data_IF_121739676153
#
_entry.id   IF_121739676153
#
_cell.length_a   1.000
_cell.length_b   1.000
_cell.length_c   1.000
_cell.angle_alpha   90.00
_cell.angle_beta   90.00
_cell.angle_gamma   90.00
#
_symmetry.space_group_name_H-M   'P 1'
#
loop_
_entity.id
_entity.type
_entity.pdbx_description
1 polymer ?
#
# COMPACT_ATOMS: atom_id res chain seq x y z
N UNK A 1 -56.54 -13.55 18.00
CA UNK A 1 -56.00 -12.63 18.67
C UNK A 1 -54.24 -12.83 18.61
N UNK A 2 -53.65 -12.76 17.02
CA UNK A 2 -53.11 -11.21 17.17
C UNK A 2 -51.43 -11.46 17.88
N UNK A 3 -50.58 -11.42 17.11
CA UNK A 3 -49.71 -10.94 15.64
C UNK A 3 -48.41 -11.64 15.76
N UNK A 4 -47.91 -12.02 14.54
CA UNK A 4 -47.39 -11.46 13.10
C UNK A 4 -45.69 -10.64 13.99
N UNK A 5 -44.64 -11.61 13.36
CA UNK A 5 -44.08 -10.68 12.19
C UNK A 5 -42.32 -10.96 12.95
N UNK A 6 -41.93 -11.62 11.31
CA UNK A 6 -40.15 -11.28 11.17
C UNK A 6 -39.50 -12.16 11.50
N UNK A 7 -39.00 -13.21 11.17
CA UNK A 7 -37.42 -13.65 10.88
C UNK A 7 -36.90 -12.57 10.99
N UNK A 8 -35.43 -12.64 11.60
CA UNK A 8 -34.17 -12.06 11.38
C UNK A 8 -33.11 -13.10 11.29
N UNK A 9 -32.68 -13.79 10.26
CA UNK A 9 -31.42 -14.61 10.15
C UNK A 9 -30.02 -13.89 11.01
N UNK A 10 -29.47 -13.63 12.02
CA UNK A 10 -28.20 -12.72 11.91
C UNK A 10 -27.40 -13.54 10.86
N UNK A 11 -27.40 -12.83 9.53
CA UNK A 11 -25.95 -12.86 9.03
C UNK A 11 -25.11 -12.14 9.91
N UNK A 12 -24.36 -12.48 9.87
CA UNK A 12 -22.93 -12.12 10.37
C UNK A 12 -22.32 -11.03 9.39
N UNK A 13 -23.09 -9.34 9.19
CA UNK A 13 -22.35 -8.81 8.33
C UNK A 13 -20.78 -8.62 8.11
N UNK A 14 -20.00 -9.19 7.85
CA UNK A 14 -18.54 -8.88 7.17
C UNK A 14 -18.47 -7.48 6.85
N UNK A 15 -18.22 -6.67 7.84
CA UNK A 15 -18.54 -5.31 7.16
C UNK A 15 -18.14 -5.13 5.75
N UNK A 16 -18.80 -4.39 4.52
CA UNK A 16 -18.20 -4.65 3.01
C UNK A 16 -17.03 -3.64 2.89
N UNK A 17 -16.75 -2.81 3.81
CA UNK A 17 -15.71 -2.33 4.27
C UNK A 17 -14.40 -2.89 3.75
N UNK A 18 -14.69 -4.04 5.36
CA UNK A 18 -13.26 -5.13 5.35
C UNK A 18 -13.19 -5.66 4.18
N UNK A 19 -13.57 -6.12 3.21
CA UNK A 19 -13.40 -6.80 1.76
C UNK A 19 -12.55 -5.69 0.97
N UNK A 20 -12.64 -5.10 1.15
CA UNK A 20 -12.78 -3.54 -0.05
C UNK A 20 -10.90 -3.68 0.45
N UNK A 21 -10.71 -3.46 1.96
CA UNK A 21 -9.49 -2.91 1.97
C UNK A 21 -8.46 -4.72 1.83
N UNK A 22 -9.39 -5.39 2.33
CA UNK A 22 -8.60 -7.02 2.02
C UNK A 22 -8.29 -7.19 0.59
N UNK A 23 -8.86 -6.70 -0.13
CA UNK A 23 -8.46 -6.71 -1.64
C UNK A 23 -7.59 -5.85 -2.02
N UNK A 24 -7.45 -4.39 -1.55
CA UNK A 24 -6.44 -3.84 -2.05
C UNK A 24 -5.04 -4.05 -1.11
N UNK A 25 -5.39 -4.20 -0.68
CA UNK A 25 -3.69 -5.06 0.31
C UNK A 25 -3.48 -6.31 -0.36
N UNK A 26 -3.99 -7.48 -0.90
CA UNK A 26 -3.95 -8.97 -1.67
C UNK A 26 -3.31 -8.33 -3.17
N UNK A 27 -4.09 -7.16 -3.75
CA UNK A 27 -3.31 -7.20 -4.76
C UNK A 27 -1.84 -5.83 -4.78
N UNK A 28 -1.62 -5.13 -3.70
CA UNK A 28 -0.38 -4.68 -3.45
C UNK A 28 0.53 -5.97 -2.77
N UNK A 29 0.01 -6.98 -2.35
CA UNK A 29 0.76 -7.92 -2.16
C UNK A 29 1.22 -9.12 -2.91
N UNK A 30 0.64 -9.36 -4.15
CA UNK A 30 0.82 -9.82 -5.38
C UNK A 30 1.83 -9.37 -6.57
N UNK A 31 1.76 -7.59 -6.00
CA UNK A 31 2.84 -7.51 -6.89
C UNK A 31 4.37 -7.20 -6.50
N UNK A 32 4.18 -7.55 -5.08
CA UNK A 32 5.27 -7.36 -4.37
C UNK A 32 6.17 -8.80 -4.48
N UNK A 33 5.39 -9.70 -4.49
CA UNK A 33 5.40 -11.52 -4.43
C UNK A 33 6.00 -11.54 -6.63
N UNK A 34 5.83 -10.49 -7.21
CA UNK A 34 5.98 -10.70 -9.00
C UNK A 34 7.18 -10.12 -8.48
N UNK A 35 7.98 -9.36 -8.23
CA UNK A 35 9.51 -8.51 -7.62
C UNK A 35 10.67 -9.48 -7.64
N UNK A 36 9.99 -10.37 -6.56
CA UNK A 36 10.86 -11.14 -5.67
C UNK A 36 11.62 -12.14 -6.64
N UNK A 37 11.18 -12.66 -8.06
CA UNK A 37 11.66 -14.41 -7.86
C UNK A 37 11.43 -14.95 -9.68
N UNK A 38 10.66 -13.45 -10.79
CA UNK A 38 10.58 -14.06 -11.95
C UNK A 38 11.41 -13.58 -13.05
N UNK A 39 12.19 -13.80 -13.17
CA UNK A 39 12.84 -13.95 -14.73
C UNK A 39 12.39 -15.23 -15.85
N UNK A 40 11.45 -15.14 -15.63
CA UNK A 40 10.79 -15.99 -16.72
C UNK A 40 9.50 -15.56 -17.49
N UNK A 41 10.23 -14.88 -18.26
CA UNK A 41 9.17 -14.61 -19.61
C UNK A 41 8.11 -14.28 -19.50
N UNK A 42 7.94 -13.05 -18.87
CA UNK A 42 6.77 -12.08 -19.04
C UNK A 42 7.07 -11.11 -19.82
N UNK A 43 6.98 -11.27 -21.14
CA UNK A 43 7.62 -10.12 -22.27
C UNK A 43 6.38 -9.34 -22.06
N UNK A 44 7.14 -8.01 -22.72
CA UNK A 44 6.19 -6.56 -23.10
C UNK A 44 4.46 -6.23 -22.64
N UNK A 45 4.36 -5.25 -21.66
CA UNK A 45 2.96 -4.11 -21.66
C UNK A 45 2.33 -4.73 -20.26
N UNK A 46 2.62 -5.44 -19.46
CA UNK A 46 1.27 -5.99 -18.56
C UNK A 46 1.85 -6.08 -16.93
N UNK A 47 3.12 -5.79 -16.62
CA UNK A 47 3.40 -5.69 -15.21
C UNK A 47 3.01 -4.81 -14.53
N UNK A 48 3.01 -3.27 -15.31
CA UNK A 48 2.20 -2.58 -14.29
C UNK A 48 0.75 -2.00 -14.41
N UNK A 49 0.49 -2.65 -15.50
CA UNK A 49 -0.69 -2.29 -16.04
C UNK A 49 -2.00 -2.76 -15.17
N UNK A 50 -2.84 -2.18 -15.00
CA UNK A 50 -4.40 -2.39 -13.96
C UNK A 50 -5.01 -3.39 -15.01
N UNK A 51 -5.03 -4.54 -14.01
CA UNK A 51 -5.73 -5.72 -14.44
C UNK A 51 -7.40 -5.72 -14.59
N UNK A 52 -7.91 -5.89 -15.54
CA UNK A 52 -10.08 -5.12 -15.85
C UNK A 52 -10.65 -5.68 -14.25
N UNK A 53 -10.05 -6.54 -13.53
CA UNK A 53 -10.45 -7.25 -12.00
C UNK A 53 -10.33 -6.01 -11.11
N UNK A 54 -9.28 -5.24 -11.41
CA UNK A 54 -8.66 -3.74 -10.14
C UNK A 54 -8.99 -3.12 -10.61
N UNK A 55 -9.49 -2.69 -12.08
CA UNK A 55 -9.93 -1.68 -12.21
C UNK A 55 -12.01 -1.90 -11.67
N UNK A 56 -12.20 -3.04 -12.26
CA UNK A 56 -13.79 -3.09 -11.98
C UNK A 56 -13.69 -2.85 -10.14
N UNK A 57 -13.10 -2.86 -9.62
CA UNK A 57 -12.57 -2.88 -7.71
C UNK A 57 -12.80 -1.46 -8.02
N UNK A 58 -12.05 -0.92 -8.14
CA UNK A 58 -11.45 0.85 -8.14
C UNK A 58 -12.93 1.29 -8.95
N UNK A 59 -14.05 1.37 -9.49
CA UNK A 59 -14.98 1.64 -9.87
C UNK A 59 -15.96 1.46 -8.74
N UNK A 60 -15.80 0.25 -8.23
CA UNK A 60 -16.98 0.07 -7.04
C UNK A 60 -16.65 0.23 -5.68
N UNK A 61 -15.88 1.50 -5.76
CA UNK A 61 -15.49 2.20 -4.40
C UNK A 61 -16.70 3.40 -4.09
N UNK A 62 -17.01 3.18 -3.11
CA UNK A 62 -18.39 4.17 -2.60
C UNK A 62 -17.01 5.72 -2.10
N UNK A 63 -16.62 4.77 -1.03
CA UNK A 63 -16.08 5.73 -0.03
C UNK A 63 -14.67 6.54 -0.57
N UNK A 64 -14.12 7.68 -0.72
CA UNK A 64 -13.12 7.99 -1.36
C UNK A 64 -11.95 7.46 -0.69
N UNK A 65 -10.63 7.32 -0.89
CA UNK A 65 -9.28 6.77 -0.55
C UNK A 65 -8.56 7.22 -0.44
N UNK A 66 -7.86 8.04 0.72
CA UNK A 66 -6.26 8.52 0.38
C UNK A 66 -5.37 7.65 0.76
N UNK A 67 -4.51 7.57 0.10
CA UNK A 67 -2.94 6.90 -0.06
C UNK A 67 -2.30 7.43 0.22
N UNK A 68 -1.81 8.07 1.51
CA UNK A 68 -0.31 8.22 1.73
C UNK A 68 0.95 7.78 1.57
N UNK A 69 2.08 8.21 0.62
CA UNK A 69 2.85 7.36 1.02
C UNK A 69 4.04 8.23 1.43
N UNK A 70 4.62 7.99 2.27
CA UNK A 70 5.77 8.59 3.12
C UNK A 70 7.41 7.47 2.50
N UNK A 71 8.23 8.31 2.33
CA UNK A 71 9.22 8.10 1.66
C UNK A 71 10.59 9.12 1.82
N UNK A 72 11.19 9.00 2.42
CA UNK A 72 12.53 9.69 2.67
C UNK A 72 13.10 10.16 1.35
N UNK A 73 12.64 10.26 0.30
CA UNK A 73 13.35 10.41 -1.20
C UNK A 73 14.39 11.99 -1.40
N UNK A 74 14.48 12.42 0.03
CA UNK A 74 15.67 13.28 0.15
C UNK A 74 17.19 13.02 0.71
N UNK A 75 16.88 12.04 1.26
CA UNK A 75 18.08 11.26 2.01
C UNK A 75 19.34 11.05 0.42
N UNK A 76 20.03 11.59 0.72
CA UNK A 76 21.33 10.98 -0.45
C UNK A 76 22.02 9.93 -0.33
N UNK A 77 21.83 8.84 0.97
CA UNK A 77 22.36 7.81 1.65
C UNK A 77 21.29 6.41 1.11
N UNK A 78 20.27 6.58 0.77
CA UNK A 78 18.88 5.51 0.60
C UNK A 78 20.05 4.47 -0.20
N UNK A 79 19.81 3.29 0.20
CA UNK A 79 20.56 2.10 -0.98
C UNK A 79 19.44 2.16 -2.23
N UNK A 80 20.06 2.13 -3.17
CA UNK A 80 19.98 1.99 -4.64
C UNK A 80 18.25 1.13 -4.76
N UNK A 81 18.69 -0.22 -4.04
CA UNK A 81 17.78 -1.16 -3.99
C UNK A 81 16.57 -0.75 -3.38
N UNK A 82 16.50 0.40 -2.23
CA UNK A 82 15.43 0.98 -1.49
C UNK A 82 14.67 1.84 -2.63
N UNK A 83 15.78 2.98 -3.43
CA UNK A 83 14.95 4.05 -4.05
C UNK A 83 14.60 3.47 -5.06
N UNK A 84 14.87 2.31 -5.69
CA UNK A 84 14.64 2.00 -7.08
C UNK A 84 12.93 1.14 -6.70
N UNK A 85 12.84 0.25 -5.71
CA UNK A 85 11.73 -0.08 -5.10
C UNK A 85 10.66 0.65 -4.45
N UNK A 86 10.86 1.86 -4.09
CA UNK A 86 10.09 3.45 -3.98
C UNK A 86 9.68 4.11 -5.52
N UNK A 87 10.32 4.02 -6.24
CA UNK A 87 9.92 4.54 -7.81
C UNK A 87 8.84 3.45 -7.85
N UNK A 88 8.52 2.01 -7.63
CA UNK A 88 8.49 1.44 -8.04
C UNK A 88 6.64 1.62 -7.78
N UNK A 89 6.68 1.69 -6.60
CA UNK A 89 5.76 2.39 -5.30
C UNK A 89 5.06 3.36 -6.27
N UNK A 90 5.83 4.37 -6.37
CA UNK A 90 5.38 5.40 -6.91
C UNK A 90 4.60 5.56 -7.94
N UNK A 91 5.34 4.79 -9.11
CA UNK A 91 4.63 4.60 -10.57
C UNK A 91 3.52 3.76 -10.45
N UNK A 92 3.17 2.86 -9.03
CA UNK A 92 2.34 1.99 -9.60
C UNK A 92 1.12 2.56 -8.70
N UNK A 93 1.26 3.50 -7.66
CA UNK A 93 0.09 4.26 -6.90
C UNK A 93 -0.15 5.13 -8.07
N UNK A 94 0.74 5.97 -8.86
CA UNK A 94 -0.02 7.22 -9.76
C UNK A 94 -0.83 6.03 -10.88
N UNK A 95 -0.75 4.87 -11.10
CA UNK A 95 -1.99 4.49 -12.06
C UNK A 95 -2.94 4.00 -11.69
N UNK A 96 -2.95 3.93 -10.42
CA UNK A 96 -4.14 3.56 -9.34
C UNK A 96 -4.94 5.08 -8.89
N UNK A 97 -4.36 6.32 -8.82
CA UNK A 97 -4.96 7.55 -8.75
C UNK A 97 -5.61 7.24 -10.04
N UNK A 98 -5.00 7.16 -10.97
CA UNK A 98 -5.77 7.43 -12.81
C UNK A 98 -6.49 7.21 -12.60
N UNK A 99 -6.49 5.47 -12.50
CA UNK A 99 -7.56 4.94 -12.60
C UNK A 99 -9.16 4.93 -11.90
N UNK A 100 -8.61 5.03 -10.37
CA UNK A 100 -9.27 5.89 -9.50
C UNK A 100 -10.34 7.21 -9.68
N UNK A 101 -9.53 8.03 -10.41
CA UNK A 101 -10.81 9.47 -10.96
C UNK A 101 -10.49 9.87 -9.13
N UNK A 102 -11.64 10.22 -8.99
CA UNK A 102 -12.11 10.92 -7.91
C UNK A 102 -12.59 9.90 -6.83
N UNK A 103 -12.05 9.06 -6.38
CA UNK A 103 -12.38 7.47 -5.57
C UNK A 103 -10.92 7.37 -4.94
N UNK A 104 -9.45 7.57 -5.92
CA UNK A 104 -8.45 7.54 -4.89
C UNK A 104 -7.47 8.67 -5.12
N UNK A 105 -7.30 9.05 -3.99
CA UNK A 105 -6.16 10.04 -4.13
C UNK A 105 -4.58 9.45 -3.40
N UNK A 106 -3.74 9.79 -3.72
CA UNK A 106 -2.44 9.96 -3.87
C UNK A 106 -1.73 10.97 -3.55
N UNK A 107 -0.99 11.04 -2.11
CA UNK A 107 -0.26 11.96 -1.09
C UNK A 107 1.28 11.80 -0.99
N UNK A 108 2.31 12.16 -1.88
CA UNK A 108 3.79 11.80 -0.95
C UNK A 108 4.35 12.61 -0.11
N UNK A 109 4.43 12.13 0.63
CA UNK A 109 5.09 12.79 1.67
C UNK A 109 6.82 12.50 2.32
N UNK A 110 7.77 13.76 2.11
CA UNK A 110 9.09 12.80 2.50
C UNK A 110 9.38 13.77 3.67
N UNK A 111 9.55 12.47 4.57
CA UNK A 111 9.92 12.45 6.29
C UNK A 111 11.46 13.11 6.35
N UNK A 112 12.09 14.01 6.47
CA UNK A 112 12.75 14.84 6.95
C UNK A 112 13.34 14.70 8.07
N UNK A 113 14.63 15.17 8.82
CA UNK A 113 14.41 15.70 9.84
C UNK A 113 14.00 16.65 10.57
N UNK A 114 13.51 16.68 11.48
CA UNK A 114 12.58 17.97 12.06
C UNK A 114 11.55 18.73 11.38
N UNK A 115 10.85 17.55 10.39
CA UNK A 115 9.78 18.17 9.15
C UNK A 115 8.60 17.78 9.59
N UNK A 116 7.30 18.40 9.47
CA UNK A 116 6.11 17.84 9.95
C UNK A 116 5.77 16.60 9.02
N UNK A 117 6.12 15.84 8.36
CA UNK A 117 6.32 14.57 7.50
C UNK A 117 6.82 14.08 8.40
N UNK A 118 7.89 14.03 9.09
CA UNK A 118 8.54 12.95 9.87
C UNK A 118 7.76 12.78 11.38
N UNK A 119 7.01 13.58 12.08
CA UNK A 119 5.78 13.98 12.82
C UNK A 119 5.12 12.77 12.38
N UNK A 120 4.64 13.18 11.32
CA UNK A 120 3.31 12.56 10.51
C UNK A 120 3.14 10.85 10.83
N UNK A 121 4.30 10.66 10.12
CA UNK A 121 5.02 9.45 9.54
C UNK A 121 5.39 8.69 10.81
N UNK A 122 5.73 9.16 11.82
CA UNK A 122 5.67 8.67 13.78
C UNK A 122 4.27 7.99 13.96
N UNK A 123 3.66 9.47 13.77
CA UNK A 123 2.30 9.23 14.52
C UNK A 123 1.50 8.06 13.78
N UNK A 124 1.47 7.86 12.37
CA UNK A 124 1.11 6.55 11.34
C UNK A 124 1.79 5.46 12.16
N UNK A 125 2.43 5.68 12.78
CA UNK A 125 3.06 4.22 13.27
C UNK A 125 4.53 4.00 12.19
N UNK A 126 4.67 4.68 11.54
CA UNK A 126 5.66 4.16 10.28
C UNK A 126 7.15 4.15 11.08
N UNK A 127 7.64 3.14 11.24
CA UNK A 127 8.95 3.24 11.71
C UNK A 127 10.13 3.22 10.63
N UNK A 128 11.20 3.94 10.89
CA UNK A 128 12.51 4.43 9.73
C UNK A 128 12.76 3.19 10.11
N UNK A 129 14.14 2.68 8.93
CA UNK A 129 15.15 2.56 8.96
C UNK A 129 16.23 3.18 9.32
N UNK A 130 17.19 2.92 10.51
CA UNK A 130 18.12 3.60 11.24
C UNK A 130 19.63 2.65 10.52
N UNK A 131 20.66 3.36 8.84
CA UNK A 131 21.89 2.99 9.12
C UNK A 131 22.59 3.08 9.74
N UNK A 132 23.45 2.03 10.36
CA UNK A 132 24.61 2.98 11.31
C UNK A 132 25.40 4.14 10.95
N UNK A 133 25.27 5.34 11.78
CA UNK A 133 25.91 6.64 11.27
C UNK A 133 25.03 7.15 9.90
N UNK A 134 23.79 6.67 9.75
CA UNK A 134 23.26 7.23 8.34
C UNK A 134 22.35 8.23 9.02
N UNK A 135 20.91 8.73 8.01
CA UNK A 135 19.95 9.49 8.43
C UNK A 135 19.05 8.34 8.69
N UNK A 136 18.06 8.32 9.52
CA UNK A 136 16.20 7.72 9.25
C UNK A 136 15.77 7.76 7.63
N UNK A 137 15.71 6.38 7.28
CA UNK A 137 15.04 6.65 6.11
C UNK A 137 13.31 5.95 6.76
N UNK A 138 12.83 6.97 6.17
CA UNK A 138 10.91 5.81 5.81
C UNK A 138 10.48 5.63 4.58
N UNK A 139 10.20 4.82 5.22
CA UNK A 139 9.02 4.09 3.78
C UNK A 139 8.20 3.63 3.82
N UNK A 140 6.50 4.19 3.89
CA UNK A 140 5.86 3.13 3.75
C UNK A 140 4.06 3.53 3.64
N UNK A 141 3.27 3.01 3.72
CA UNK A 141 2.13 3.42 3.36
C UNK A 141 1.21 3.35 4.24
N UNK A 142 -0.08 4.43 4.54
CA UNK A 142 -1.24 4.77 5.19
C UNK A 142 -2.47 4.78 4.10
N UNK A 143 -3.27 3.69 4.22
CA UNK A 143 -4.56 4.25 3.43
C UNK A 143 -5.68 4.49 4.28
N UNK A 144 -6.29 5.53 4.25
CA UNK A 144 -7.65 6.83 4.75
C UNK A 144 -8.84 6.71 3.61
N UNK A 145 -9.78 5.57 4.49
CA UNK A 145 -11.21 5.84 3.71
C UNK A 145 -12.31 6.21 5.21
N UNK A 146 -12.84 6.92 5.31
CA UNK A 146 -13.94 7.40 6.00
C UNK A 146 -13.45 7.63 7.46
N UNK A 147 -14.09 6.37 8.25
CA UNK A 147 -13.51 5.86 9.55
C UNK A 147 -12.79 4.83 9.94
N UNK A 148 -12.09 4.57 8.20
CA UNK A 148 -11.21 3.45 8.39
C UNK A 148 -9.63 4.12 7.87
N UNK A 149 -8.16 3.21 8.91
CA UNK A 149 -7.00 3.84 8.67
C UNK A 149 -6.65 2.39 8.80
N UNK A 150 -5.51 2.20 8.13
CA UNK A 150 -4.93 1.27 8.12
C UNK A 150 -3.31 1.49 7.11
N UNK A 151 -2.14 0.88 7.96
CA UNK A 151 -0.93 1.40 7.80
C UNK A 151 -0.22 -0.05 7.28
N UNK A 152 0.46 0.17 6.13
CA UNK A 152 1.26 -0.97 5.62
C UNK A 152 2.63 -0.27 5.47
N UNK A 153 3.25 -0.94 6.78
CA UNK A 153 4.63 -0.75 7.41
C UNK A 153 6.14 -1.08 6.01
N UNK A 154 7.10 -1.05 5.99
CA UNK A 154 8.29 -0.96 5.40
C UNK A 154 8.43 -2.17 4.67
N UNK A 155 8.03 -2.27 3.60
CA UNK A 155 8.21 -3.88 2.91
C UNK A 155 9.98 -3.56 2.19
N UNK A 156 10.53 -4.44 3.16
CA UNK A 156 11.98 -4.94 2.84
C UNK A 156 12.15 -5.33 1.47
N UNK A 157 12.86 -5.37 0.76
CA UNK A 157 13.25 -5.88 -0.31
C UNK A 157 14.23 -7.15 -0.21
N UNK A 158 15.08 -6.49 0.78
CA UNK A 158 16.46 -7.40 1.45
C UNK A 158 16.34 -8.45 2.34
N UNK A 159 14.82 -8.41 2.51
CA UNK A 159 14.29 -9.45 4.00
C UNK A 159 13.93 -10.84 2.57
N UNK A 160 13.43 -10.35 1.51
CA UNK A 160 13.34 -11.50 0.42
C UNK A 160 14.60 -12.51 0.11
N UNK A 161 15.36 -11.34 0.28
CA UNK A 161 17.16 -12.43 0.34
C UNK A 161 17.73 -12.92 0.88
N UNK A 162 16.92 -12.98 2.10
CA UNK A 162 17.73 -13.72 3.57
C UNK A 162 16.71 -14.76 3.73
N UNK A 163 15.79 -14.96 3.11
CA UNK A 163 15.18 -16.69 3.48
C UNK A 163 15.99 -17.98 2.00
N UNK A 164 17.01 -17.01 1.13
CA UNK A 164 17.92 -18.14 0.53
C UNK A 164 19.40 -18.56 1.17
N UNK A 165 19.70 -18.19 2.04
CA UNK A 165 20.64 -18.40 2.86
C UNK A 165 20.75 -19.41 4.16
N UNK A 166 19.41 -20.11 4.46
CA UNK A 166 19.15 -21.42 5.20
C UNK A 166 19.59 -22.57 4.53
N UNK A 167 20.52 -23.13 4.02
CA UNK A 167 21.15 -24.72 3.72
C UNK A 167 22.69 -24.70 3.95
#
# INVERSE_FOLDING_TARGET
MGENRSSSRQKTFLSVTGLVILLIILILVNILVSYANIRWDATEDRVYSLSQGTKNILASIKNPVVIKFFFSRSNPNIPAGIELYAKRIRDFLSEYEHAGKNKVQVEFYDPRPDSDEEEWAERYGIEPIQPPGGEKIYCGLVLVSADHEEVIEWLDPSQEKSLEYNV
#
